data_IF_812015383903
#
_entry.id   IF_812015383903
#
_cell.length_a   1.000
_cell.length_b   1.000
_cell.length_c   1.000
_cell.angle_alpha   90.00
_cell.angle_beta   90.00
_cell.angle_gamma   90.00
#
_symmetry.space_group_name_H-M   'P 1'
#
loop_
_entity.id
_entity.type
_entity.pdbx_description
1 polymer ?
#
# COMPACT_ATOMS: atom_id res chain seq x y z
N UNK A 1 -4.48 -20.83 -19.04
CA UNK A 1 -5.08 -21.49 -17.66
C UNK A 1 -6.05 -20.52 -16.94
N UNK A 2 -7.01 -20.89 -15.99
CA UNK A 2 -7.75 -19.27 -15.80
C UNK A 2 -6.99 -19.09 -14.08
N UNK A 3 -7.34 -17.98 -14.93
CA UNK A 3 -6.69 -16.97 -13.92
C UNK A 3 -7.65 -17.12 -12.50
N UNK A 4 -7.57 -17.53 -11.23
CA UNK A 4 -8.40 -17.31 -10.27
C UNK A 4 -7.88 -16.53 -8.58
N UNK A 5 -8.48 -15.68 -8.37
CA UNK A 5 -8.36 -15.14 -7.14
C UNK A 5 -9.66 -14.97 -6.54
N UNK A 6 -9.02 -15.55 -5.03
CA UNK A 6 -9.91 -15.65 -4.01
C UNK A 6 -9.67 -14.33 -2.97
N UNK A 7 -10.56 -13.97 -2.37
CA UNK A 7 -10.60 -12.53 -1.52
C UNK A 7 -11.88 -12.74 -0.58
N UNK A 8 -11.61 -12.40 0.66
CA UNK A 8 -12.35 -12.55 1.83
C UNK A 8 -12.65 -11.03 2.61
N UNK A 9 -14.17 -10.53 2.44
CA UNK A 9 -14.77 -9.30 3.22
C UNK A 9 -15.55 -9.59 3.85
N UNK A 10 -15.90 -8.72 4.91
CA UNK A 10 -17.01 -8.09 5.37
C UNK A 10 -17.42 -6.98 4.30
N UNK A 11 -18.95 -6.14 4.66
CA UNK A 11 -19.57 -5.26 4.07
C UNK A 11 -19.23 -3.80 4.51
N UNK A 12 -17.77 -4.02 5.12
CA UNK A 12 -17.02 -2.51 5.69
C UNK A 12 -15.49 -2.48 4.79
N UNK A 13 -15.61 -3.61 4.53
CA UNK A 13 -14.27 -3.97 3.33
C UNK A 13 -14.73 -3.56 1.78
N UNK A 14 -15.69 -3.50 2.07
CA UNK A 14 -16.53 -3.99 0.38
C UNK A 14 -15.29 -2.84 -0.72
N UNK A 15 -15.60 -1.55 -0.03
CA UNK A 15 -14.79 -0.54 -1.02
C UNK A 15 -13.10 -0.89 -1.08
N UNK A 16 -12.81 -1.69 -0.09
CA UNK A 16 -11.16 -2.18 -0.17
C UNK A 16 -11.51 -3.55 -0.93
N UNK A 17 -12.04 -4.67 -1.11
CA UNK A 17 -12.53 -5.17 -1.75
C UNK A 17 -12.04 -4.89 -3.68
N UNK A 18 -12.96 -3.87 -3.74
CA UNK A 18 -13.09 -3.24 -5.26
C UNK A 18 -11.84 -2.56 -5.89
N UNK A 19 -11.20 -2.05 -4.52
CA UNK A 19 -9.94 -1.38 -4.82
C UNK A 19 -8.74 -2.41 -5.63
N UNK A 20 -8.85 -3.18 -4.72
CA UNK A 20 -7.99 -4.19 -4.80
C UNK A 20 -8.49 -5.26 -6.17
N UNK A 21 -9.70 -5.30 -6.48
CA UNK A 21 -10.19 -5.67 -7.80
C UNK A 21 -9.77 -5.02 -9.16
N UNK A 22 -9.75 -3.18 -8.95
CA UNK A 22 -9.53 -2.53 -9.76
C UNK A 22 -8.04 -2.90 -10.04
N UNK A 23 -7.39 -2.69 -9.11
CA UNK A 23 -5.49 -2.76 -9.15
C UNK A 23 -5.49 -4.05 -10.23
N UNK A 24 -5.92 -5.20 -9.57
CA UNK A 24 -5.96 -6.59 -10.87
C UNK A 24 -6.31 -6.21 -12.25
N UNK A 25 -7.23 -5.64 -12.46
CA UNK A 25 -8.19 -5.59 -13.29
C UNK A 25 -6.76 -4.42 -14.49
N UNK A 26 -6.80 -3.34 -13.78
CA UNK A 26 -5.31 -2.36 -14.47
C UNK A 26 -4.33 -3.16 -14.93
N UNK A 27 -3.64 -4.58 -14.55
CA UNK A 27 -2.76 -5.10 -15.06
C UNK A 27 -2.73 -6.60 -15.52
N UNK A 28 -3.99 -6.91 -15.35
CA UNK A 28 -4.45 -8.19 -15.49
C UNK A 28 -5.83 -8.23 -16.43
N UNK A 29 -5.91 -9.70 -17.17
CA UNK A 29 -7.18 -10.04 -17.58
C UNK A 29 -7.91 -11.11 -17.31
N UNK A 30 -8.81 -11.59 -17.98
CA UNK A 30 -9.14 -13.06 -17.93
C UNK A 30 -8.98 -13.71 -16.19
N UNK A 31 -10.01 -12.98 -15.45
CA UNK A 31 -9.43 -13.08 -14.02
C UNK A 31 -11.14 -13.31 -13.22
N UNK A 32 -10.86 -14.60 -12.86
CA UNK A 32 -12.02 -14.92 -12.24
C UNK A 32 -11.97 -15.36 -10.67
N UNK A 33 -12.55 -13.94 -10.45
CA UNK A 33 -12.51 -13.62 -8.50
C UNK A 33 -13.65 -14.51 -8.18
N UNK A 34 -13.46 -14.68 -6.81
CA UNK A 34 -14.30 -15.32 -5.84
C UNK A 34 -13.87 -14.31 -4.27
N UNK A 35 -15.36 -13.79 -4.19
CA UNK A 35 -15.23 -13.06 -2.77
C UNK A 35 -15.84 -13.68 -1.92
N UNK A 36 -15.43 -14.30 -1.38
CA UNK A 36 -15.81 -14.94 0.79
C UNK A 36 -16.40 -14.15 1.09
N UNK A 37 -17.87 -14.09 1.45
CA UNK A 37 -18.63 -13.00 2.53
C UNK A 37 -19.61 -13.58 3.30
N UNK A 38 -20.09 -12.76 4.32
CA UNK A 38 -21.58 -13.12 5.32
C UNK A 38 -22.62 -12.05 4.65
N UNK A 39 -22.31 -10.66 4.51
CA UNK A 39 -23.05 -9.97 3.93
C UNK A 39 -23.40 -8.29 3.23
N UNK A 40 -22.58 -9.05 2.14
CA UNK A 40 -21.77 -8.29 1.15
C UNK A 40 -23.40 -8.22 0.01
N UNK A 41 -23.87 -7.26 -0.48
CA UNK A 41 -25.23 -7.18 -1.18
C UNK A 41 -25.22 -7.58 -2.68
N UNK A 42 -26.14 -8.42 -2.63
CA UNK A 42 -25.95 -9.14 -4.14
C UNK A 42 -26.11 -8.37 -5.45
N UNK A 43 -26.42 -7.10 -5.47
CA UNK A 43 -26.45 -5.94 -6.11
C UNK A 43 -25.31 -5.62 -6.70
N UNK A 44 -23.85 -5.67 -5.66
CA UNK A 44 -22.59 -4.97 -5.96
C UNK A 44 -22.11 -6.04 -6.97
N UNK A 45 -22.21 -7.55 -6.16
CA UNK A 45 -22.11 -8.04 -7.51
C UNK A 45 -22.53 -8.53 -8.92
N UNK A 46 -23.85 -8.06 -8.85
CA UNK A 46 -24.18 -7.89 -9.95
C UNK A 46 -23.62 -6.72 -10.97
N UNK A 47 -23.51 -5.54 -10.47
CA UNK A 47 -23.36 -4.30 -11.06
C UNK A 47 -21.72 -4.43 -11.55
N UNK A 48 -20.76 -5.55 -10.74
CA UNK A 48 -18.90 -5.97 -11.04
C UNK A 48 -19.09 -6.80 -11.75
N UNK A 49 -20.29 -7.30 -12.45
CA UNK A 49 -20.19 -8.84 -13.34
C UNK A 49 -20.18 -8.09 -14.42
N UNK A 50 -21.50 -6.50 -14.68
CA UNK A 50 -21.63 -6.39 -15.62
C UNK A 50 -19.79 -5.09 -16.34
N UNK A 51 -19.01 -5.02 -15.21
CA UNK A 51 -18.24 -4.62 -15.34
C UNK A 51 -16.74 -5.27 -16.22
N UNK A 52 -16.87 -6.54 -15.48
CA UNK A 52 -15.79 -7.47 -15.29
C UNK A 52 -15.81 -8.07 -16.78
N UNK A 53 -17.21 -8.50 -16.96
CA UNK A 53 -17.40 -8.96 -19.00
C UNK A 53 -16.74 -8.53 -19.57
N UNK A 54 -16.47 -7.04 -20.06
CA UNK A 54 -15.69 -6.24 -20.48
C UNK A 54 -14.28 -6.45 -20.70
N UNK A 55 -13.93 -7.33 -19.97
CA UNK A 55 -12.45 -7.23 -19.84
C UNK A 55 -11.95 -9.27 -19.44
N UNK A 56 -13.19 -9.84 -20.23
CA UNK A 56 -13.44 -11.41 -19.86
C UNK A 56 -13.16 -11.51 -18.16
N UNK A 57 -13.52 -10.94 -17.59
CA UNK A 57 -13.45 -11.70 -16.44
C UNK A 57 -14.96 -11.85 -15.46
N UNK A 58 -14.89 -11.82 -14.65
CA UNK A 58 -15.87 -12.26 -13.93
C UNK A 58 -15.82 -12.49 -11.90
N UNK A 59 -16.42 -12.38 -11.15
CA UNK A 59 -16.61 -12.66 -9.74
C UNK A 59 -17.77 -13.25 -9.41
N UNK A 60 -17.48 -14.39 -8.78
CA UNK A 60 -18.51 -14.91 -8.04
C UNK A 60 -18.66 -14.72 -6.49
N UNK A 61 -20.14 -14.31 -6.12
CA UNK A 61 -20.55 -14.03 -4.31
C UNK A 61 -20.22 -15.52 -3.64
N UNK A 62 -19.65 -15.92 -3.10
CA UNK A 62 -19.07 -17.06 -2.24
C UNK A 62 -19.89 -17.03 -1.00
N UNK A 63 -21.05 -17.10 -0.89
CA UNK A 63 -21.40 -16.70 0.30
C UNK A 63 -21.33 -17.67 1.39
N UNK A 64 -20.82 -17.01 2.50
CA UNK A 64 -20.67 -17.97 3.64
C UNK A 64 -21.31 -17.74 4.79
N UNK A 65 -22.13 -18.73 5.36
CA UNK A 65 -22.88 -18.37 6.36
C UNK A 65 -22.50 -19.60 7.91
N UNK A 66 -21.60 -19.86 7.84
CA UNK A 66 -21.29 -20.15 9.03
C UNK A 66 -20.97 -19.71 10.45
N UNK A 67 -21.94 -19.68 11.31
CA UNK A 67 -22.06 -19.55 12.48
C UNK A 67 -20.88 -19.83 13.32
N UNK A 68 -20.74 -21.00 13.11
CA UNK A 68 -19.39 -21.28 13.56
C UNK A 68 -18.44 -20.70 13.77
N UNK A 69 -17.85 -20.36 13.05
CA UNK A 69 -16.94 -19.20 12.75
C UNK A 69 -16.67 -17.92 14.37
N UNK A 70 -17.82 -17.95 15.02
CA UNK A 70 -17.90 -17.22 16.11
C UNK A 70 -17.07 -17.54 17.33
N UNK A 71 -16.80 -18.54 17.11
CA UNK A 71 -16.49 -19.24 18.80
C UNK A 71 -14.70 -19.05 18.43
N UNK A 72 -14.16 -18.51 17.54
CA UNK A 72 -12.69 -18.47 17.31
C UNK A 72 -12.25 -16.97 17.90
N UNK A 73 -11.24 -17.04 18.15
CA UNK A 73 -10.56 -15.82 18.76
C UNK A 73 -9.96 -14.55 17.44
N UNK A 74 -10.47 -13.25 17.34
CA UNK A 74 -10.04 -12.50 16.99
C UNK A 74 -8.98 -11.46 17.78
N UNK A 75 -7.41 -11.90 17.07
CA UNK A 75 -6.68 -11.43 18.26
C UNK A 75 -6.34 -10.33 17.82
N UNK A 76 -7.05 -9.00 16.94
CA UNK A 76 -6.85 -7.64 17.09
C UNK A 76 -8.82 -7.54 16.96
N UNK A 77 -9.08 -6.32 17.39
CA UNK A 77 -10.81 -5.33 17.31
C UNK A 77 -10.54 -4.96 15.98
N UNK A 78 -10.37 -4.89 15.00
CA UNK A 78 -10.04 -4.75 13.82
C UNK A 78 -10.18 -5.70 12.89
N UNK A 79 -10.06 -7.13 13.32
CA UNK A 79 -9.75 -7.67 12.41
C UNK A 79 -11.82 -8.56 12.61
N UNK A 80 -12.13 -8.90 11.12
CA UNK A 80 -13.26 -10.02 11.33
C UNK A 80 -12.65 -11.42 10.83
N UNK A 81 -14.50 -12.02 11.11
CA UNK A 81 -14.08 -13.60 11.04
C UNK A 81 -13.70 -14.05 9.05
N UNK A 82 -14.43 -12.88 8.24
CA UNK A 82 -14.22 -12.87 6.91
C UNK A 82 -12.64 -13.57 6.81
N UNK A 83 -11.18 -12.77 7.65
CA UNK A 83 -10.31 -13.73 7.98
C UNK A 83 -9.77 -15.35 7.75
N UNK A 84 -11.40 -16.16 8.23
CA UNK A 84 -11.29 -17.28 8.15
C UNK A 84 -11.77 -17.82 6.87
N UNK A 85 -12.30 -17.31 6.18
CA UNK A 85 -13.41 -17.35 5.19
C UNK A 85 -12.44 -18.13 4.05
N UNK A 86 -11.04 -18.17 4.10
CA UNK A 86 -10.20 -18.74 3.22
C UNK A 86 -9.88 -20.20 3.19
N UNK A 87 -10.34 -21.15 4.30
CA UNK A 87 -10.76 -21.84 5.35
C UNK A 87 -11.54 -23.02 4.12
N UNK A 88 -12.76 -22.16 3.81
CA UNK A 88 -13.35 -22.39 2.57
C UNK A 88 -12.72 -23.20 1.11
N UNK A 89 -12.00 -22.24 1.08
CA UNK A 89 -11.54 -22.20 -0.69
C UNK A 89 -11.78 -23.12 -1.48
N UNK A 90 -11.13 -24.63 -0.75
CA UNK A 90 -11.01 -26.10 -1.35
C UNK A 90 -12.69 -26.58 -1.51
N UNK A 91 -13.77 -25.99 -0.89
CA UNK A 91 -15.24 -26.53 -0.72
C UNK A 91 -15.33 -25.49 -1.75
N UNK A 92 -15.43 -24.42 -2.08
CA UNK A 92 -16.27 -23.07 -2.96
C UNK A 92 -15.43 -23.21 -4.07
N UNK A 93 -14.11 -23.42 -4.57
CA UNK A 93 -13.69 -22.96 -5.77
C UNK A 93 -13.21 -24.28 -6.60
N UNK A 94 -13.20 -24.66 -7.55
CA UNK A 94 -13.60 -25.82 -8.48
C UNK A 94 -11.62 -25.91 -9.12
N UNK A 95 -11.33 -24.88 -9.54
CA UNK A 95 -10.03 -24.60 -10.32
C UNK A 95 -9.13 -25.33 -9.60
N UNK A 96 -8.38 -26.09 -9.94
CA UNK A 96 -7.14 -26.29 -9.05
C UNK A 96 -5.88 -25.62 -9.02
N UNK A 97 -5.94 -23.98 -9.00
CA UNK A 97 -4.83 -23.35 -8.22
C UNK A 97 -5.52 -21.89 -8.08
N UNK A 98 -5.85 -21.53 -7.31
CA UNK A 98 -6.23 -20.44 -6.34
C UNK A 98 -5.10 -19.55 -5.79
N UNK A 99 -4.94 -18.30 -6.09
CA UNK A 99 -4.25 -17.04 -5.45
C UNK A 99 -5.24 -16.48 -4.60
N UNK A 100 -4.93 -16.58 -3.39
CA UNK A 100 -5.65 -15.62 -2.16
C UNK A 100 -4.83 -14.06 -1.65
N UNK A 101 -5.59 -13.16 -1.84
CA UNK A 101 -5.54 -11.92 -1.82
C UNK A 101 -6.48 -11.14 -0.51
N UNK A 102 -5.44 -10.86 0.74
CA UNK A 102 -6.30 -10.12 1.80
C UNK A 102 -6.77 -8.94 1.09
N UNK A 103 -7.69 -8.18 1.48
CA UNK A 103 -8.73 -7.01 1.22
C UNK A 103 -7.58 -5.48 1.41
N UNK A 104 -6.64 -5.82 2.14
CA UNK A 104 -6.19 -4.57 2.02
C UNK A 104 -4.71 -4.54 1.30
N UNK A 105 -5.03 -4.96 -0.17
CA UNK A 105 -3.63 -5.16 -0.90
C UNK A 105 -4.07 -4.01 -2.38
N UNK A 106 -2.83 -3.62 -2.84
CA UNK A 106 -3.05 -3.32 -4.65
C UNK A 106 -1.84 -4.45 -5.29
N UNK A 107 -2.59 -4.76 -6.36
CA UNK A 107 -1.81 -4.98 -7.51
C UNK A 107 -1.21 -4.36 -8.35
N UNK A 108 0.35 -4.07 -7.95
CA UNK A 108 0.44 -2.97 -9.12
C UNK A 108 1.62 -3.83 -10.09
N UNK A 109 1.55 -4.44 -10.49
CA UNK A 109 2.03 -5.09 -11.87
C UNK A 109 1.23 -6.70 -12.64
N UNK A 110 1.98 -6.90 -13.37
CA UNK A 110 1.21 -8.52 -13.68
C UNK A 110 1.67 -9.40 -13.21
N UNK A 111 0.38 -10.51 -12.80
CA UNK A 111 0.87 -11.76 -12.60
C UNK A 111 0.90 -12.80 -12.93
N UNK A 112 0.98 -12.89 -14.29
CA UNK A 112 1.04 -14.36 -14.91
C UNK A 112 1.97 -15.15 -14.68
N UNK A 113 3.47 -14.58 -14.12
CA UNK A 113 4.72 -15.08 -13.59
C UNK A 113 4.01 -15.71 -12.16
N UNK A 114 3.28 -15.69 -11.43
CA UNK A 114 2.79 -16.04 -9.71
C UNK A 114 2.06 -16.97 -10.14
N UNK A 115 0.77 -16.55 -11.50
CA UNK A 115 0.33 -17.96 -11.79
C UNK A 115 1.07 -18.95 -12.08
N UNK A 116 2.15 -19.09 -13.01
CA UNK A 116 3.07 -19.96 -13.54
C UNK A 116 3.80 -20.81 -12.85
N UNK A 117 3.62 -19.87 -11.13
CA UNK A 117 4.74 -20.67 -10.40
C UNK A 117 4.44 -22.36 -10.23
N UNK A 118 5.57 -22.92 -10.33
CA UNK A 118 5.67 -24.55 -10.00
C UNK A 118 5.35 -24.54 -8.78
N UNK A 119 4.46 -25.29 -8.33
CA UNK A 119 4.06 -25.53 -6.82
C UNK A 119 4.82 -26.69 -6.59
N UNK A 120 5.17 -28.05 -7.11
CA UNK A 120 5.41 -28.76 -7.11
C UNK A 120 4.73 -29.93 -6.75
N UNK A 121 5.08 -30.83 -5.66
CA UNK A 121 4.26 -31.06 -4.10
C UNK A 121 3.08 -29.92 -3.11
N UNK A 122 4.13 -29.02 -3.14
CA UNK A 122 3.49 -28.26 -1.86
C UNK A 122 2.05 -27.49 -1.46
N UNK A 123 1.68 -27.56 -0.75
CA UNK A 123 0.24 -27.29 -0.87
C UNK A 123 0.12 -25.83 -1.10
N UNK A 124 1.16 -24.78 -0.37
CA UNK A 124 0.75 -23.44 -1.23
C UNK A 124 2.58 -22.99 -1.46
N UNK A 125 2.13 -21.65 -2.07
CA UNK A 125 3.69 -20.89 -1.92
C UNK A 125 3.18 -19.42 -1.06
N UNK A 126 4.02 -18.98 -0.60
CA UNK A 126 3.95 -17.66 0.17
C UNK A 126 5.13 -16.64 0.25
N UNK A 127 5.23 -15.46 0.84
CA UNK A 127 6.11 -14.62 1.15
C UNK A 127 6.66 -14.74 2.55
N UNK A 128 7.83 -14.79 2.62
CA UNK A 128 8.02 -15.09 4.37
C UNK A 128 7.86 -14.04 5.09
N UNK A 129 7.40 -14.18 6.43
CA UNK A 129 7.53 -13.33 7.34
C UNK A 129 8.56 -12.72 7.92
N UNK A 130 9.09 -11.58 7.37
CA UNK A 130 10.47 -11.69 7.78
C UNK A 130 10.69 -11.22 9.77
N UNK A 131 9.38 -10.45 10.22
CA UNK A 131 9.72 -11.39 11.72
C UNK A 131 9.72 -12.12 12.01
N UNK A 132 9.51 -13.02 11.57
CA UNK A 132 9.42 -14.94 11.97
C UNK A 132 9.50 -15.97 11.01
N UNK A 133 10.82 -16.14 10.52
CA UNK A 133 11.76 -16.85 9.79
C UNK A 133 11.62 -17.58 9.23
N UNK A 134 10.72 -18.72 10.40
CA UNK A 134 9.89 -19.62 9.68
C UNK A 134 8.60 -19.73 9.13
N UNK A 135 8.03 -18.77 9.48
CA UNK A 135 6.61 -18.58 8.76
C UNK A 135 6.35 -17.52 7.86
N UNK A 136 5.36 -17.67 7.38
CA UNK A 136 4.94 -17.23 6.11
C UNK A 136 3.82 -16.26 6.24
N UNK A 137 3.44 -15.14 5.24
CA UNK A 137 2.64 -14.50 5.66
C UNK A 137 1.49 -14.50 4.78
N UNK A 138 0.36 -14.60 5.65
CA UNK A 138 -0.81 -15.92 4.60
C UNK A 138 -1.70 -14.28 4.00
N UNK A 139 -1.50 -13.02 3.73
CA UNK A 139 -2.09 -11.84 3.12
C UNK A 139 -1.70 -12.21 1.46
N UNK A 140 -0.90 -13.03 1.02
CA UNK A 140 -1.00 -13.01 -0.54
C UNK A 140 -0.36 -14.85 -0.79
N UNK A 141 -1.11 -16.09 -1.14
CA UNK A 141 -1.15 -17.04 -0.87
C UNK A 141 -1.39 -17.76 -2.54
N UNK A 142 -0.15 -18.56 -3.34
CA UNK A 142 -0.88 -19.28 -4.53
C UNK A 142 -1.17 -20.66 -3.94
N UNK A 143 -1.97 -21.16 -3.65
CA UNK A 143 -2.74 -22.16 -3.33
C UNK A 143 -3.18 -23.73 -4.50
N UNK A 144 -2.13 -24.57 -3.81
CA UNK A 144 -2.71 -25.90 -4.26
C UNK A 144 -3.95 -26.18 -3.91
N UNK A 145 -4.98 -26.06 -4.83
CA UNK A 145 -6.20 -26.16 -4.42
C UNK A 145 -6.55 -27.34 -4.40
N UNK A 146 -6.30 -27.97 -5.63
CA UNK A 146 -6.34 -29.51 -6.09
C UNK A 146 -6.02 -30.22 -4.86
N UNK A 147 -4.83 -30.15 -4.44
CA UNK A 147 -4.25 -30.69 -3.16
C UNK A 147 -4.99 -30.70 -1.81
N UNK A 148 -5.12 -29.03 -1.67
CA UNK A 148 -5.87 -28.65 -0.22
C UNK A 148 -7.77 -29.87 -0.29
N UNK A 149 -8.33 -29.62 -1.79
CA UNK A 149 -9.29 -30.99 -1.59
C UNK A 149 -9.13 -32.03 -1.70
N UNK A 150 -8.23 -33.06 -2.12
CA UNK A 150 -7.17 -34.35 -1.67
C UNK A 150 -7.14 -34.90 -0.27
N UNK A 151 -6.46 -33.66 0.23
CA UNK A 151 -6.32 -33.73 1.28
C UNK A 151 -7.15 -33.66 2.45
N UNK A 152 -8.56 -32.88 1.96
CA UNK A 152 -9.03 -32.14 3.40
C UNK A 152 -8.77 -31.73 3.76
N UNK A 153 -7.96 -30.38 3.44
CA UNK A 153 -7.73 -29.27 4.53
C UNK A 153 -8.37 -28.21 4.89
N UNK A 154 -9.49 -28.48 4.56
CA UNK A 154 -10.67 -27.47 5.26
C UNK A 154 -11.02 -27.58 6.39
N UNK A 155 -11.49 -29.01 6.52
CA UNK A 155 -11.44 -29.84 7.89
C UNK A 155 -10.58 -29.78 9.10
N UNK A 156 -9.43 -30.06 8.31
CA UNK A 156 -8.11 -30.65 8.92
C UNK A 156 -7.83 -28.54 9.65
N UNK A 157 -7.66 -27.72 8.93
CA UNK A 157 -7.70 -27.03 9.45
C UNK A 157 -8.67 -25.70 10.33
N UNK A 158 -9.80 -26.11 10.33
CA UNK A 158 -10.75 -26.36 11.19
C UNK A 158 -10.50 -27.04 12.54
N UNK A 159 -10.22 -28.22 12.37
CA UNK A 159 -9.50 -29.02 13.69
C UNK A 159 -8.78 -28.26 14.25
N UNK A 160 -7.61 -28.23 13.78
CA UNK A 160 -6.66 -27.17 14.22
C UNK A 160 -7.02 -26.15 15.16
N UNK A 161 -7.97 -25.36 14.50
CA UNK A 161 -8.64 -23.96 14.69
C UNK A 161 -9.40 -23.95 16.14
N UNK A 162 -10.07 -25.02 16.25
CA UNK A 162 -11.14 -25.75 17.45
C UNK A 162 -9.78 -25.71 18.20
N UNK A 163 -8.81 -26.35 18.13
CA UNK A 163 -7.75 -26.85 19.39
C UNK A 163 -6.95 -25.76 19.72
N UNK A 164 -6.94 -24.51 18.86
CA UNK A 164 -5.59 -23.51 19.24
C UNK A 164 -6.44 -21.90 19.26
N UNK A 165 -8.42 -22.02 19.18
CA UNK A 165 -9.07 -20.76 18.70
C UNK A 165 -8.80 -19.57 19.80
N UNK A 166 -7.95 -19.98 21.26
CA UNK A 166 -7.34 -18.90 21.70
C UNK A 166 -6.04 -18.76 21.24
N UNK A 167 -5.42 -18.75 20.45
CA UNK A 167 -4.04 -18.47 20.10
C UNK A 167 -3.70 -17.32 19.59
N UNK A 168 -2.73 -16.43 20.12
CA UNK A 168 -2.46 -15.20 20.18
C UNK A 168 -2.13 -14.88 19.07
N UNK A 169 -1.99 -15.76 17.66
CA UNK A 169 -1.50 -15.13 16.39
C UNK A 169 -2.31 -15.26 15.53
N UNK A 170 -4.13 -15.57 15.92
CA UNK A 170 -4.72 -16.06 15.07
C UNK A 170 -4.98 -16.95 13.68
N UNK A 171 -5.65 -16.69 12.46
CA UNK A 171 -5.71 -17.57 11.54
C UNK A 171 -4.18 -17.44 10.85
N UNK A 172 -3.46 -16.37 11.26
CA UNK A 172 -1.85 -16.81 10.43
C UNK A 172 -1.16 -17.93 10.95
N UNK A 173 -1.21 -17.66 11.90
CA UNK A 173 -0.33 -18.92 13.53
C UNK A 173 -0.90 -19.63 12.87
N UNK A 174 -2.58 -20.61 12.78
CA UNK A 174 -2.89 -21.52 12.91
C UNK A 174 -2.85 -21.98 11.52
N UNK A 175 -2.40 -21.21 10.50
CA UNK A 175 -1.85 -21.52 8.47
C UNK A 175 -0.35 -22.34 8.80
N UNK A 176 0.53 -21.03 9.72
CA UNK A 176 1.83 -21.76 9.92
C UNK A 176 1.91 -22.85 10.39
N UNK A 177 1.47 -22.82 11.42
CA UNK A 177 1.11 -23.94 12.51
C UNK A 177 1.45 -24.99 11.22
N UNK A 178 -0.20 -25.40 11.32
CA UNK A 178 -0.26 -26.47 9.85
C UNK A 178 0.78 -27.21 8.99
N UNK A 179 1.14 -25.24 8.06
CA UNK A 179 2.00 -25.85 7.28
C UNK A 179 3.35 -25.92 7.14
N UNK A 180 3.76 -25.70 8.86
CA UNK A 180 5.30 -26.33 9.03
C UNK A 180 6.05 -26.41 8.28
N UNK A 181 6.59 -25.59 7.73
CA UNK A 181 8.00 -26.65 6.36
C UNK A 181 7.18 -27.31 4.96
N UNK A 182 5.77 -26.70 4.73
CA UNK A 182 5.27 -27.67 4.04
C UNK A 182 5.05 -26.58 2.85
N UNK A 183 5.23 -25.44 2.67
CA UNK A 183 4.95 -24.65 2.16
C UNK A 183 6.37 -24.21 1.15
N UNK A 184 5.62 -23.02 -0.23
CA UNK A 184 7.24 -22.90 -1.19
C UNK A 184 7.33 -21.25 -0.91
N UNK A 185 8.83 -20.92 -0.70
CA UNK A 185 8.89 -19.48 -0.77
C UNK A 185 9.07 -18.71 -2.00
N UNK A 186 7.93 -17.58 -1.82
CA UNK A 186 7.84 -16.34 -3.42
C UNK A 186 8.74 -15.08 -2.97
N UNK A 187 8.87 -14.83 -4.15
CA UNK A 187 9.81 -13.38 -4.04
C UNK A 187 9.22 -12.80 -3.12
N UNK A 188 9.69 -11.49 -2.71
CA UNK A 188 9.20 -10.11 -1.76
C UNK A 188 8.17 -9.25 -2.88
N UNK A 189 8.55 -9.59 -3.60
CA UNK A 189 7.58 -8.67 -4.88
C UNK A 189 5.98 -9.28 -4.81
N UNK A 190 6.01 -10.13 -4.72
CA UNK A 190 4.77 -10.82 -4.31
C UNK A 190 3.90 -10.69 -2.99
N UNK A 191 4.62 -10.08 -2.35
CA UNK A 191 3.77 -9.52 -1.18
C UNK A 191 4.65 -9.21 -0.38
N UNK A 192 4.81 -7.70 -1.05
CA UNK A 192 5.67 -6.98 -0.04
C UNK A 192 4.74 -5.59 0.79
N UNK A 193 5.23 -6.33 2.24
CA UNK A 193 4.80 -5.84 3.07
C UNK A 193 4.81 -4.22 3.61
N UNK A 194 4.55 -3.44 3.64
CA UNK A 194 4.82 -2.16 3.80
C UNK A 194 4.87 -1.75 5.34
N UNK A 195 3.99 -2.20 5.94
CA UNK A 195 4.12 -2.32 7.54
C UNK A 195 5.12 -2.79 8.13
N UNK A 196 6.13 -3.37 7.65
CA UNK A 196 7.21 -3.29 8.27
C UNK A 196 8.17 -2.18 7.94
N UNK A 197 7.88 -1.31 7.54
CA UNK A 197 9.33 0.53 7.49
C UNK A 197 8.45 0.73 8.90
N UNK A 198 7.41 0.68 9.77
CA UNK A 198 7.33 1.22 10.70
C UNK A 198 8.03 0.17 12.24
N UNK A 199 8.63 -0.96 11.81
CA UNK A 199 8.77 -1.64 12.77
C UNK A 199 10.58 -2.20 12.77
N UNK A 200 10.93 -1.33 11.49
CA UNK A 200 12.46 -1.34 11.03
C UNK A 200 13.36 -0.91 12.07
N UNK A 201 13.12 0.38 12.74
CA UNK A 201 13.98 0.72 13.94
C UNK A 201 13.54 -0.09 15.02
N UNK A 202 12.79 -0.92 14.99
CA UNK A 202 13.04 -1.82 16.45
C UNK A 202 13.82 -3.20 16.80
N UNK A 203 13.68 -4.16 15.25
CA UNK A 203 14.15 -5.08 15.80
C UNK A 203 15.23 -5.66 14.54
N UNK A 204 15.95 -6.24 15.13
CA UNK A 204 17.03 -6.45 13.83
C UNK A 204 16.58 -7.34 13.03
N UNK A 205 16.16 -8.03 12.71
CA UNK A 205 14.94 -8.69 11.67
C UNK A 205 14.42 -7.83 10.53
N UNK A 206 14.16 -6.93 11.19
CA UNK A 206 13.38 -5.55 10.36
C UNK A 206 14.74 -4.96 9.76
N UNK A 207 16.00 -4.78 10.47
CA UNK A 207 17.43 -4.13 9.51
C UNK A 207 17.36 -4.83 8.15
N UNK A 208 17.22 -6.68 8.05
CA UNK A 208 17.39 -7.33 6.92
C UNK A 208 15.80 -7.00 5.79
N UNK A 209 14.99 -6.82 6.46
CA UNK A 209 13.70 -6.21 5.60
C UNK A 209 14.09 -5.27 4.64
N UNK A 210 14.59 -3.98 5.66
CA UNK A 210 14.71 -2.86 4.66
C UNK A 210 15.82 -2.85 3.85
N UNK A 211 16.73 -3.28 4.37
CA UNK A 211 17.72 -3.51 2.98
C UNK A 211 17.10 -4.45 1.68
N UNK A 212 16.65 -5.22 2.00
CA UNK A 212 15.80 -6.26 0.95
C UNK A 212 14.83 -5.14 0.41
N UNK A 213 14.09 -4.44 0.82
CA UNK A 213 13.15 -3.96 0.61
C UNK A 213 13.81 -2.43 0.08
N UNK A 214 14.38 -1.80 0.35
CA UNK A 214 15.41 -0.73 -0.69
C UNK A 214 16.07 -1.11 -1.78
N UNK A 215 16.41 -2.55 -2.35
CA UNK A 215 17.32 -2.70 -2.97
C UNK A 215 15.72 -3.18 -4.37
N UNK A 216 14.64 -3.47 -4.14
CA UNK A 216 13.24 -4.20 -4.80
C UNK A 216 12.85 -2.38 -5.57
N UNK A 217 13.30 -2.72 -6.76
CA UNK A 217 13.37 -1.46 -7.60
C UNK A 217 11.76 -1.70 -8.61
N UNK A 218 11.01 -2.78 -8.11
CA UNK A 218 9.32 -3.50 -9.00
C UNK A 218 8.88 -4.16 -7.70
N UNK A 219 7.40 -3.50 -7.54
CA UNK A 219 6.99 -4.55 -6.27
C UNK A 219 5.53 -4.94 -7.41
N UNK A 220 5.09 -6.05 -7.31
CA UNK A 220 3.62 -6.36 -8.11
C UNK A 220 2.15 -6.31 -7.44
N UNK A 221 3.02 -6.66 -5.58
CA UNK A 221 2.02 -6.67 -5.04
C UNK A 221 2.29 -6.19 -3.98
N UNK A 222 1.93 -5.24 -3.53
CA UNK A 222 1.70 -4.26 -2.01
C UNK A 222 0.75 -4.48 -1.37
N UNK A 223 1.19 -4.96 -0.04
CA UNK A 223 0.26 -5.34 1.11
C UNK A 223 0.69 -4.78 2.31
N UNK A 224 -0.74 -3.40 2.56
CA UNK A 224 -0.87 -2.49 3.75
C UNK A 224 -0.60 -3.38 5.20
N UNK A 225 -0.05 -4.32 5.54
CA UNK A 225 0.04 -4.94 6.35
C UNK A 225 0.28 -3.35 8.11
N UNK A 226 -0.15 -3.88 9.05
CA UNK A 226 0.11 -2.62 10.16
C UNK A 226 -0.97 -1.93 9.55
N UNK A 227 -0.45 -0.82 9.62
CA UNK A 227 -1.16 1.04 9.24
C UNK A 227 -1.88 0.66 7.90
N UNK A 228 -2.93 1.42 8.10
CA UNK A 228 -3.50 1.31 6.67
C UNK A 228 -3.85 2.71 5.93
N UNK A 229 -3.56 2.50 4.39
CA UNK A 229 -3.57 4.16 3.56
C UNK A 229 -4.75 5.11 4.18
N UNK A 230 -5.84 4.54 4.93
CA UNK A 230 -6.95 5.15 4.83
C UNK A 230 -7.45 5.56 6.75
N UNK A 231 -6.08 5.10 7.06
CA UNK A 231 -6.17 5.52 8.93
C UNK A 231 -5.69 6.86 8.65
N UNK A 232 -6.14 7.64 10.08
CA UNK A 232 -5.54 8.55 10.36
C UNK A 232 -4.03 8.98 10.29
N UNK A 233 -3.58 8.01 10.53
CA UNK A 233 -1.73 7.85 10.80
C UNK A 233 -1.24 6.62 9.40
N UNK A 234 -1.08 6.93 8.82
CA UNK A 234 0.18 6.06 8.12
C UNK A 234 1.13 6.76 7.52
N UNK A 235 2.70 6.36 7.58
CA UNK A 235 3.67 6.76 7.59
C UNK A 235 4.35 5.84 6.49
N UNK A 236 3.91 4.67 6.27
CA UNK A 236 4.48 3.68 5.24
C UNK A 236 4.95 4.25 3.81
N UNK A 237 5.70 3.85 2.94
CA UNK A 237 5.50 3.92 1.66
C UNK A 237 4.30 3.28 0.65
N UNK A 238 4.51 3.89 -0.31
CA UNK A 238 3.68 3.32 -1.44
C UNK A 238 1.97 3.16 -0.95
N UNK A 239 1.55 4.53 -0.14
CA UNK A 239 0.34 5.13 0.53
C UNK A 239 -0.05 5.15 -0.66
N UNK A 240 0.40 6.20 -1.96
CA UNK A 240 -0.22 6.84 -3.17
C UNK A 240 -0.70 5.23 -3.58
N UNK A 241 0.18 4.40 -4.26
CA UNK A 241 -0.42 3.44 -4.51
C UNK A 241 -1.66 3.01 -4.68
N UNK A 242 -2.36 3.21 -3.26
CA UNK A 242 -3.74 2.91 -2.56
C UNK A 242 -4.62 3.83 -3.39
N UNK A 243 -4.50 4.97 -2.99
CA UNK A 243 -5.51 5.83 -3.27
C UNK A 243 -5.54 6.13 -5.08
N UNK A 244 -4.19 6.08 -5.38
CA UNK A 244 -4.46 5.98 -7.12
C UNK A 244 -5.59 5.04 -7.50
N UNK A 245 -5.30 3.74 -7.49
CA UNK A 245 -6.18 2.59 -7.60
C UNK A 245 -7.65 2.67 -6.96
N UNK A 246 -7.53 3.38 -5.72
CA UNK A 246 -9.05 3.92 -4.78
C UNK A 246 -9.91 4.17 -5.92
N UNK A 247 -9.20 5.99 -6.72
CA UNK A 247 -9.95 6.74 -7.09
C UNK A 247 -10.49 6.69 -8.36
N UNK A 248 -9.52 5.43 -8.94
CA UNK A 248 -10.00 5.12 -10.86
C UNK A 248 -11.30 5.06 -10.81
N UNK A 249 -11.92 5.51 -11.61
CA UNK A 249 -13.00 5.04 -12.03
C UNK A 249 -12.99 3.96 -12.90
N UNK A 250 -14.50 3.14 -13.13
CA UNK A 250 -14.38 1.57 -13.77
C UNK A 250 -14.11 1.97 -15.27
N UNK A 251 -14.51 3.08 -15.80
CA UNK A 251 -13.89 3.70 -17.00
C UNK A 251 -12.83 3.35 -17.25
N UNK A 252 -11.86 4.09 -16.65
CA UNK A 252 -10.47 3.93 -16.73
C UNK A 252 -9.82 2.95 -16.72
N UNK A 253 -10.83 1.59 -15.59
CA UNK A 253 -9.71 0.36 -15.58
C UNK A 253 -10.18 -0.21 -16.79
N UNK A 254 -11.15 0.04 -17.17
CA UNK A 254 -12.14 -1.01 -18.41
C UNK A 254 -10.98 -0.71 -20.02
N UNK A 255 -11.11 1.01 -20.36
CA UNK A 255 -10.55 1.03 -21.24
C UNK A 255 -8.93 1.33 -21.40
N UNK A 256 -8.02 1.12 -20.44
CA UNK A 256 -6.66 0.35 -19.84
C UNK A 256 -6.10 1.78 -21.34
N UNK A 257 -6.55 3.18 -20.89
CA UNK A 257 -5.96 4.18 -21.72
C UNK A 257 -5.02 4.53 -21.44
N UNK A 258 -4.26 4.95 -22.52
CA UNK A 258 -2.76 5.42 -22.31
C UNK A 258 -2.91 6.74 -21.24
N UNK A 259 -4.08 7.30 -20.76
CA UNK A 259 -3.67 8.09 -19.59
C UNK A 259 -3.52 7.27 -18.51
N UNK A 260 -4.34 6.55 -18.08
CA UNK A 260 -3.79 5.34 -17.00
C UNK A 260 -2.30 4.96 -16.70
N UNK A 261 -1.69 4.67 -18.04
CA UNK A 261 -0.46 4.45 -18.40
C UNK A 261 0.46 5.76 -18.11
N UNK A 262 0.28 6.87 -18.58
CA UNK A 262 0.34 7.86 -18.29
C UNK A 262 0.98 8.42 -17.09
N UNK A 263 -0.57 8.16 -16.15
CA UNK A 263 -0.76 8.48 -14.76
C UNK A 263 -0.01 8.03 -13.44
N UNK A 264 0.22 6.34 -14.14
CA UNK A 264 0.88 5.37 -13.25
C UNK A 264 2.65 5.66 -13.36
N UNK A 265 2.46 6.36 -14.62
CA UNK A 265 3.90 6.27 -15.07
C UNK A 265 4.42 7.61 -14.75
N UNK A 266 3.74 8.65 -14.76
CA UNK A 266 4.22 9.69 -13.73
C UNK A 266 4.34 9.34 -12.31
N UNK A 267 3.65 8.37 -11.64
CA UNK A 267 3.75 7.89 -10.43
C UNK A 267 5.29 6.98 -10.38
N UNK A 268 5.26 6.50 -11.60
CA UNK A 268 6.54 5.92 -11.85
C UNK A 268 7.92 5.99 -12.01
N UNK A 269 7.95 6.33 -13.10
CA UNK A 269 9.08 6.99 -14.53
C UNK A 269 9.44 8.25 -14.39
N UNK A 270 8.43 9.14 -14.49
CA UNK A 270 8.43 10.31 -14.27
C UNK A 270 9.18 11.06 -12.84
N UNK A 271 10.29 10.92 -12.02
CA UNK A 271 10.48 11.31 -11.12
C UNK A 271 10.11 13.05 -11.18
N UNK A 272 9.10 13.60 -10.97
CA UNK A 272 8.76 14.67 -11.00
C UNK A 272 9.74 15.35 -9.80
N UNK A 273 10.13 16.86 -9.88
CA UNK A 273 11.31 17.52 -9.03
C UNK A 273 10.71 17.29 -7.30
N UNK A 274 11.81 17.08 -6.66
CA UNK A 274 10.85 17.27 -5.26
C UNK A 274 10.71 18.21 -4.04
N UNK A 275 10.23 18.29 -3.34
CA UNK A 275 10.81 19.44 -2.04
C UNK A 275 10.07 18.66 -1.34
N UNK A 276 10.54 19.12 0.07
CA UNK A 276 9.56 18.82 1.55
C UNK A 276 9.44 20.15 2.44
N UNK A 277 8.43 19.64 3.01
CA UNK A 277 8.31 20.40 4.15
C UNK A 277 8.30 19.51 5.99
N UNK A 278 9.30 20.20 6.79
CA UNK A 278 8.98 19.44 7.91
C UNK A 278 7.94 20.98 9.09
N UNK A 279 7.45 20.09 9.49
CA UNK A 279 6.28 20.67 10.37
C UNK A 279 5.29 19.97 11.17
N UNK A 280 5.47 20.35 12.51
CA UNK A 280 4.40 19.79 13.53
C UNK A 280 2.66 21.23 13.53
N UNK A 281 2.76 22.12 12.53
CA UNK A 281 1.84 23.05 12.74
C UNK A 281 1.03 22.80 11.02
N UNK A 282 -0.43 23.36 11.21
CA UNK A 282 -1.14 22.81 10.69
C UNK A 282 -1.00 24.45 9.50
N UNK A 283 -0.13 25.53 9.88
CA UNK A 283 -0.02 26.88 8.95
C UNK A 283 1.36 26.85 8.69
N UNK A 284 1.45 27.03 7.02
CA UNK A 284 2.28 26.80 6.16
C UNK A 284 2.20 28.12 5.09
N UNK A 285 2.95 28.93 4.58
CA UNK A 285 2.72 29.97 4.14
C UNK A 285 2.63 29.98 2.69
N UNK A 286 1.37 30.34 1.98
CA UNK A 286 1.48 30.29 0.58
C UNK A 286 1.45 28.31 0.38
N UNK A 287 1.29 27.21 1.27
CA UNK A 287 1.41 26.30 0.53
C UNK A 287 0.61 25.99 -0.51
N UNK A 288 -0.78 26.08 -0.56
CA UNK A 288 -1.80 25.55 -1.79
C UNK A 288 -1.04 26.87 -2.92
N UNK A 289 -0.95 27.73 -2.83
CA UNK A 289 -0.64 28.34 -4.06
C UNK A 289 0.38 27.72 -4.69
N UNK A 290 1.80 27.55 -3.86
CA UNK A 290 2.92 26.71 -4.39
C UNK A 290 2.88 25.44 -4.98
N UNK A 291 2.10 25.23 -4.59
CA UNK A 291 0.96 23.43 -4.72
C UNK A 291 0.63 23.16 -6.22
N UNK A 292 0.12 24.13 -6.36
CA UNK A 292 -1.11 24.55 -8.17
C UNK A 292 0.27 25.09 -9.10
N UNK A 293 1.15 26.25 -8.97
CA UNK A 293 1.64 26.62 -9.16
C UNK A 293 2.84 26.28 -9.84
N UNK A 294 3.35 25.19 -8.78
CA UNK A 294 4.46 24.04 -9.15
C UNK A 294 3.55 22.56 -9.50
N UNK A 295 3.09 22.39 -10.76
CA UNK A 295 2.60 20.84 -10.67
C UNK A 295 3.22 20.16 -11.08
N UNK A 296 4.70 20.35 -11.51
CA UNK A 296 5.87 19.09 -11.53
C UNK A 296 6.49 19.13 -10.64
N UNK A 297 6.59 19.61 -9.60
CA UNK A 297 7.19 19.25 -8.08
C UNK A 297 6.26 18.57 -7.49
N UNK A 298 6.53 17.45 -6.49
CA UNK A 298 6.16 16.84 -5.72
C UNK A 298 6.33 17.09 -4.24
N UNK A 299 5.48 17.33 -3.43
CA UNK A 299 5.08 18.09 -2.10
C UNK A 299 5.20 17.07 -0.52
N UNK A 300 6.90 16.55 -0.42
CA UNK A 300 6.16 15.90 0.86
C UNK A 300 6.64 17.16 2.18
N UNK A 301 4.72 16.16 2.99
CA UNK A 301 5.11 17.10 4.12
C UNK A 301 4.81 16.05 5.33
N UNK A 302 5.98 16.38 6.15
CA UNK A 302 6.42 15.65 7.40
C UNK A 302 6.08 15.97 8.33
N UNK A 303 5.38 15.68 9.56
CA UNK A 303 5.38 15.63 10.75
C UNK A 303 5.82 14.26 11.94
N UNK A 304 5.99 14.70 12.95
CA UNK A 304 5.99 14.20 14.14
C UNK A 304 4.53 13.56 14.90
N UNK A 305 3.55 14.35 14.60
CA UNK A 305 1.83 14.41 15.16
C UNK A 305 1.61 14.25 13.77
N UNK A 306 -0.19 14.32 14.20
CA UNK A 306 -0.76 13.82 13.57
C UNK A 306 -1.23 15.29 12.72
N UNK A 307 -1.71 15.04 11.18
CA UNK A 307 -2.21 16.76 11.07
C UNK A 307 -3.53 16.86 11.25
N UNK A 308 -3.69 18.30 11.05
CA UNK A 308 -5.21 19.11 10.96
C UNK A 308 -5.78 18.65 10.09
N UNK A 309 -6.99 18.63 9.41
CA UNK A 309 -7.89 18.21 8.61
C UNK A 309 -7.51 19.23 7.29
N UNK A 310 -7.42 20.42 7.50
CA UNK A 310 -6.53 21.49 6.49
C UNK A 310 -5.64 20.82 6.31
N UNK A 311 -4.84 20.07 6.38
CA UNK A 311 -3.26 19.08 6.10
C UNK A 311 -3.56 18.03 5.03
N UNK A 312 -4.50 17.39 5.73
CA UNK A 312 -4.82 16.29 5.13
C UNK A 312 -5.89 16.32 4.02
N UNK A 313 -6.41 17.18 3.85
CA UNK A 313 -7.23 17.89 2.69
C UNK A 313 -6.01 18.00 1.56
N UNK A 314 -5.20 18.71 1.52
CA UNK A 314 -4.17 18.72 0.46
C UNK A 314 -4.03 17.54 -0.38
N UNK A 315 -4.11 16.26 0.33
CA UNK A 315 -3.93 14.74 -0.48
C UNK A 315 -5.03 15.04 -1.56
N UNK A 316 -5.96 15.84 -1.98
CA UNK A 316 -6.62 16.07 -2.96
C UNK A 316 -6.01 16.34 -4.39
N UNK A 317 -4.75 16.85 -4.00
CA UNK A 317 -3.63 17.32 -5.32
C UNK A 317 -2.88 15.98 -5.38
N UNK A 318 -2.71 15.27 -6.40
CA UNK A 318 -1.90 14.56 -7.24
C UNK A 318 -0.06 14.26 -6.70
N UNK A 319 0.09 15.68 -6.17
CA UNK A 319 1.70 15.93 -6.52
C UNK A 319 1.59 16.30 -5.13
N UNK A 320 0.88 15.82 -4.16
CA UNK A 320 1.15 15.98 -2.87
C UNK A 320 1.27 14.22 -1.65
N UNK A 321 2.29 14.35 -1.15
CA UNK A 321 2.12 13.00 0.25
C UNK A 321 2.39 13.55 1.14
N UNK A 322 1.87 13.68 2.34
CA UNK A 322 1.67 13.28 3.70
C UNK A 322 2.33 12.47 4.05
N UNK A 323 3.25 12.86 5.60
CA UNK A 323 4.05 11.52 6.22
C UNK A 323 3.21 11.65 7.83
N UNK A 324 2.45 11.75 8.48
CA UNK A 324 2.05 11.77 9.75
C UNK A 324 3.06 10.91 10.90
N UNK A 325 3.40 11.46 11.63
CA UNK A 325 4.46 10.26 12.52
C UNK A 325 5.51 9.75 11.99
N UNK A 326 5.97 10.43 11.10
CA UNK A 326 6.98 10.11 10.15
C UNK A 326 8.01 9.30 10.94
N UNK A 327 8.57 8.35 10.34
CA UNK A 327 9.70 7.13 11.16
C UNK A 327 10.88 8.24 10.04
N UNK A 328 12.24 6.88 10.44
CA UNK A 328 13.46 7.47 9.86
C UNK A 328 13.22 6.81 8.44
N UNK A 329 12.78 5.76 7.96
CA UNK A 329 12.69 5.69 6.69
C UNK A 329 12.42 6.91 5.84
N UNK A 330 10.85 7.17 6.34
CA UNK A 330 10.94 8.27 5.41
C UNK A 330 11.64 9.26 5.25
N UNK A 331 12.11 9.56 6.69
CA UNK A 331 12.97 11.17 6.65
C UNK A 331 14.30 10.68 5.48
N UNK A 332 14.59 9.29 5.73
CA UNK A 332 16.08 9.64 4.95
C UNK A 332 15.56 9.31 3.57
N UNK A 333 14.62 8.81 3.18
CA UNK A 333 13.69 8.21 1.39
C UNK A 333 13.83 9.82 0.93
N UNK A 334 12.96 10.61 2.13
CA UNK A 334 12.90 11.60 1.76
C UNK A 334 13.94 12.87 0.95
N UNK A 335 14.78 13.50 2.34
CA UNK A 335 15.73 13.92 2.06
C UNK A 335 16.60 13.34 0.55
N UNK A 336 17.03 12.11 0.74
CA UNK A 336 17.12 11.78 -0.77
C UNK A 336 16.79 12.10 -2.08
N UNK A 337 16.04 12.09 -1.56
CA UNK A 337 14.80 12.78 -3.11
C UNK A 337 14.85 13.93 -3.48
N UNK A 338 14.61 14.97 -2.25
CA UNK A 338 14.41 16.49 -2.63
C UNK A 338 15.63 17.03 -3.52
N UNK A 339 14.93 17.83 -4.58
CA UNK A 339 15.96 18.84 -5.35
C UNK A 339 15.92 20.54 -4.42
N UNK A 340 14.74 20.41 -3.60
CA UNK A 340 15.49 21.72 -2.78
C UNK A 340 14.32 21.53 -1.83
N UNK A 341 14.35 22.65 -0.37
CA UNK A 341 13.67 22.51 0.67
C UNK A 341 12.54 23.86 0.47
N UNK A 342 11.65 23.43 1.24
CA UNK A 342 10.55 25.06 1.91
C UNK A 342 10.85 25.27 3.23
N UNK A 343 11.05 26.00 3.67
CA UNK A 343 10.98 26.47 5.05
C UNK A 343 10.04 27.49 5.27
N UNK A 344 8.77 27.15 5.37
CA UNK A 344 7.25 28.05 4.99
C UNK A 344 6.71 27.69 6.15
N UNK A 345 6.87 26.98 7.35
CA UNK A 345 5.67 26.63 8.32
C UNK A 345 6.04 27.85 9.01
N UNK A 346 5.09 28.22 10.30
CA UNK A 346 5.17 28.74 11.55
C UNK A 346 5.56 28.20 12.02
N UNK A 347 5.84 26.81 12.79
CA UNK A 347 6.74 26.44 13.90
C UNK A 347 7.99 26.21 14.02
N UNK A 348 8.63 25.69 14.48
CA UNK A 348 9.80 26.01 15.09
C UNK A 348 10.47 24.85 14.26
N UNK A 349 11.85 25.10 13.95
CA UNK A 349 12.49 23.76 13.12
C UNK A 349 12.46 22.81 13.74
N UNK A 350 11.86 21.61 13.05
CA UNK A 350 12.12 20.11 13.08
C UNK A 350 13.54 19.43 12.97
N UNK A 351 14.03 18.86 13.91
CA UNK A 351 15.52 18.11 13.23
C UNK A 351 16.95 18.91 13.00
N UNK A 352 16.45 19.88 13.23
CA UNK A 352 17.67 21.04 12.34
C UNK A 352 17.73 20.60 11.01
N UNK A 353 16.28 20.91 10.52
CA UNK A 353 16.50 20.41 8.85
C UNK A 353 16.95 21.19 7.87
N UNK A 354 17.11 22.39 8.15
CA UNK A 354 17.60 23.67 7.55
C UNK A 354 19.48 23.12 7.27
N UNK A 355 19.53 22.88 8.08
CA UNK A 355 21.60 22.16 8.58
C UNK A 355 21.61 20.91 7.83
N UNK A 356 20.44 20.27 7.61
CA UNK A 356 20.49 18.73 7.12
C UNK A 356 20.88 18.97 5.16
N UNK A 357 19.24 19.83 5.01
CA UNK A 357 19.42 20.29 3.74
C UNK A 357 20.93 20.74 3.31
N UNK A 358 21.21 21.39 3.99
CA UNK A 358 22.53 22.50 3.73
C UNK A 358 23.99 21.53 3.69
N UNK A 359 23.54 20.35 4.32
CA UNK A 359 25.01 19.46 3.94
C UNK A 359 24.81 18.72 2.54
N UNK A 360 23.68 18.59 2.14
CA UNK A 360 22.95 17.75 1.18
C UNK A 360 23.76 18.71 -0.71
N UNK A 361 23.74 19.62 0.05
CA UNK A 361 24.24 21.03 -1.16
C UNK A 361 22.91 21.61 -1.69
N UNK A 362 21.35 21.48 -1.24
CA UNK A 362 20.45 22.06 -1.91
C UNK A 362 19.86 23.41 -1.91
N UNK A 363 19.18 24.06 -2.37
CA UNK A 363 18.76 25.42 -2.04
C UNK A 363 17.66 25.16 -1.18
N UNK A 364 17.35 25.81 -0.19
CA UNK A 364 16.02 26.52 1.01
C UNK A 364 15.62 27.13 0.45
N UNK A 365 14.26 27.48 0.10
CA UNK A 365 13.51 28.66 -0.23
C UNK A 365 12.51 28.67 1.34
N UNK A 366 12.11 30.15 1.74
CA UNK A 366 11.54 30.29 2.49
C UNK A 366 10.66 31.94 1.85
N UNK A 367 10.66 32.35 3.24
CA UNK A 367 9.68 33.71 3.50
C UNK A 367 9.70 34.38 4.31
N UNK A 368 9.88 36.00 4.44
CA UNK A 368 10.93 36.64 5.57
C UNK A 368 10.06 36.55 6.70
N UNK A 369 8.99 35.61 7.02
CA UNK A 369 8.36 35.58 8.38
C UNK A 369 8.00 34.26 8.61
N UNK A 370 8.82 33.35 8.04
CA UNK A 370 8.93 31.84 8.15
C UNK A 370 10.80 31.32 7.95
N UNK A 371 11.60 31.74 7.44
CA UNK A 371 12.71 31.50 7.47
C UNK A 371 13.45 31.67 8.97
N UNK A 372 14.06 30.05 9.26
CA UNK A 372 14.78 29.47 10.32
C UNK A 372 16.13 29.32 9.89
N UNK A 373 16.77 29.61 8.52
CA UNK A 373 17.88 29.09 8.64
C UNK A 373 18.93 30.51 9.41
N UNK A 374 19.92 30.16 9.74
CA UNK A 374 20.28 31.49 10.82
C UNK A 374 22.08 31.33 9.80
N UNK A 375 22.43 30.85 8.52
CA UNK A 375 23.40 30.72 7.72
C UNK A 375 23.76 31.90 7.00
N UNK A 376 22.10 32.59 6.49
CA UNK A 376 21.60 33.22 5.60
C UNK A 376 22.05 33.23 3.98
N UNK A 377 22.35 31.31 3.82
CA UNK A 377 21.98 30.89 2.15
C UNK A 377 20.94 31.23 1.64
N UNK A 378 19.57 30.64 2.52
CA UNK A 378 18.66 30.77 1.90
C UNK A 378 17.87 31.59 1.20
N UNK A 379 17.46 31.13 0.09
CA UNK A 379 16.37 32.04 -0.56
C UNK A 379 15.32 32.63 0.05
N UNK A 380 15.29 33.95 0.34
CA UNK A 380 14.02 34.46 1.13
C UNK A 380 13.27 35.74 0.33
N UNK A 381 11.99 35.83 0.54
CA UNK A 381 10.83 35.99 -0.26
C UNK A 381 10.31 37.01 0.15
N UNK A 382 9.46 38.29 -0.16
CA UNK A 382 8.46 38.76 0.53
C UNK A 382 7.27 38.22 0.48
N UNK A 383 6.79 37.86 1.32
CA UNK A 383 5.14 37.57 1.72
C UNK A 383 4.09 37.38 1.21
N UNK A 384 4.14 38.82 0.66
CA UNK A 384 3.01 39.75 -0.80
C UNK A 384 3.31 38.94 -1.80
N UNK A 385 4.68 38.42 -2.15
CA UNK A 385 4.92 38.23 -3.57
C UNK A 385 5.45 36.55 -3.82
N UNK A 386 4.23 35.68 -3.46
CA UNK A 386 4.89 34.51 -3.66
C UNK A 386 5.02 34.12 -4.72
N UNK A 387 4.51 34.53 -5.93
CA UNK A 387 5.34 34.33 -7.40
C UNK A 387 6.72 34.58 -7.89
N UNK A 388 7.46 35.28 -7.11
CA UNK A 388 8.64 35.70 -6.91
C UNK A 388 9.28 33.76 -6.99
N UNK A 389 9.09 33.46 -5.45
CA UNK A 389 9.34 32.04 -5.27
C UNK A 389 9.55 31.00 -5.91
N UNK A 390 8.17 31.18 -6.96
CA UNK A 390 7.69 30.23 -8.05
C UNK A 390 8.67 30.39 -8.96
N UNK A 391 9.07 31.64 -9.57
CA UNK A 391 9.55 31.96 -10.92
C UNK A 391 11.22 31.48 -10.57
N UNK A 392 11.62 31.70 -9.58
CA UNK A 392 12.84 31.55 -9.19
C UNK A 392 12.89 29.77 -8.78
N UNK A 393 12.33 29.25 -8.46
CA UNK A 393 12.45 27.34 -8.14
C UNK A 393 11.97 26.79 -9.75
N UNK A 394 11.60 27.74 -10.62
CA UNK A 394 11.14 26.71 -12.20
C UNK A 394 12.45 27.18 -12.57
N UNK A 395 13.10 28.26 -12.41
CA UNK A 395 14.46 28.80 -13.05
C UNK A 395 15.34 27.82 -12.45
N UNK A 396 15.45 27.31 -11.22
CA UNK A 396 16.59 26.36 -10.85
C UNK A 396 16.14 25.04 -11.46
N UNK A 397 14.76 24.98 -11.48
CA UNK A 397 14.18 23.20 -11.78
C UNK A 397 15.39 23.27 -13.71
N UNK A 398 14.91 23.99 -14.35
CA UNK A 398 15.41 24.33 -15.77
C UNK A 398 17.23 23.62 -15.80
N UNK A 399 17.53 24.54 -14.68
CA UNK A 399 18.84 23.89 -14.65
C UNK A 399 19.48 22.87 -14.05
N UNK A 400 18.36 21.86 -13.85
CA UNK A 400 18.66 20.33 -12.83
C UNK A 400 17.90 18.98 -14.40
N UNK A 401 17.47 19.65 -15.69
CA UNK A 401 17.20 19.32 -16.90
C UNK A 401 18.00 18.99 -17.93
N UNK A 402 19.14 20.11 -17.49
CA UNK A 402 20.08 19.86 -18.52
C UNK A 402 20.99 19.34 -18.06
#
# INVERSE_FOLDING_TARGET
MNKVIALGADNGYMDKVETTIKSVCVHNDNIKFYVFNDDLPSEWFRVMNKRLEKINSQIVNAKISDNHLRKYHLPRPHLSYAAYFRFFIPEVVEEERVLYLDSDIVVDGNLTDLFETDLGDCPLAAVRDDLQQTNFNSGVMLINNKYWREHDISTQLFEVADQYHEYEYGYQGLLNRYFIGQWKELDMNYNFMVGMDSVATSSPQSDEWYIKAKQHKKVSIIHYTAGKPWQAVFNNRLGDRWWFYYALDWSDVLLRTEIINRDLGALTVQEPYHTAIFTNACEMEHLEYLIQALPNVHFHILAHTVFASQVVDLQRYLNVTIYPCFNQYNFETVLEKIDFYLDINHFNEIMSITQEVHKLGKPIYAFYNTSKDQSGESHVYPVQNPEMMVEEIKSYLATLAD
#
